data_IF_600572969599
#
_entry.id   IF_600572969599
#
_cell.length_a   1.000
_cell.length_b   1.000
_cell.length_c   1.000
_cell.angle_alpha   90.00
_cell.angle_beta   90.00
_cell.angle_gamma   90.00
#
_symmetry.space_group_name_H-M   'P 1'
#
loop_
_entity.id
_entity.type
_entity.pdbx_description
1 polymer ?
#
# COMPACT_ATOMS: atom_id res chain seq x y z
N UNK A 1 -25.73 38.48 37.61
CA UNK A 1 -25.61 36.93 37.78
C UNK A 1 -26.12 36.18 36.97
N UNK A 2 -26.93 36.00 36.19
CA UNK A 2 -27.46 35.46 34.96
C UNK A 2 -26.36 35.34 34.18
N UNK A 3 -25.85 36.66 33.45
CA UNK A 3 -24.87 37.07 32.35
C UNK A 3 -23.40 36.15 32.63
N UNK A 4 -23.08 36.43 33.97
CA UNK A 4 -21.71 35.68 34.31
C UNK A 4 -22.21 34.11 34.10
N UNK A 5 -22.77 33.58 34.43
CA UNK A 5 -23.13 31.99 34.27
C UNK A 5 -23.14 31.74 32.80
N UNK A 6 -24.07 32.17 31.67
CA UNK A 6 -24.40 32.38 30.44
C UNK A 6 -22.38 32.33 29.47
N UNK A 7 -21.76 33.29 30.39
CA UNK A 7 -20.46 33.61 30.01
C UNK A 7 -19.65 32.49 30.21
N UNK A 8 -19.97 31.78 31.37
CA UNK A 8 -18.68 30.48 31.89
C UNK A 8 -19.28 29.18 31.08
N UNK A 9 -20.41 28.95 30.89
CA UNK A 9 -20.79 28.00 30.35
C UNK A 9 -20.64 28.21 29.14
N UNK A 10 -20.46 29.01 28.06
CA UNK A 10 -19.60 29.81 26.69
C UNK A 10 -18.65 29.08 26.72
N UNK A 11 -17.70 29.48 27.73
CA UNK A 11 -16.17 29.17 28.05
C UNK A 11 -15.84 27.33 28.03
N UNK A 12 -16.73 26.92 28.89
CA UNK A 12 -16.87 25.65 29.49
C UNK A 12 -16.93 24.76 27.78
N UNK A 13 -17.84 24.96 27.17
CA UNK A 13 -18.26 24.47 25.84
C UNK A 13 -17.39 25.06 24.89
N UNK A 14 -16.71 25.62 25.06
CA UNK A 14 -15.97 25.89 23.58
C UNK A 14 -14.25 25.56 24.33
N UNK A 15 -14.05 25.12 25.33
CA UNK A 15 -12.99 24.14 26.49
C UNK A 15 -13.36 22.91 26.02
N UNK A 16 -14.17 22.38 25.49
CA UNK A 16 -14.97 21.17 25.85
C UNK A 16 -14.40 20.96 24.04
N UNK A 17 -15.18 21.78 23.65
CA UNK A 17 -15.34 21.87 21.97
C UNK A 17 -13.47 21.52 21.22
N UNK A 18 -12.37 22.07 22.16
CA UNK A 18 -11.50 22.29 21.70
C UNK A 18 -10.24 21.02 22.20
N UNK A 19 -10.84 20.46 23.47
CA UNK A 19 -10.69 19.13 23.80
C UNK A 19 -10.85 18.27 23.14
N UNK A 20 -11.98 18.52 22.60
CA UNK A 20 -12.26 17.20 21.24
C UNK A 20 -11.66 17.42 20.19
N UNK A 21 -11.21 18.56 19.82
CA UNK A 21 -10.68 18.48 18.49
C UNK A 21 -9.14 18.38 18.95
N UNK A 22 -8.35 17.91 20.06
CA UNK A 22 -7.30 17.63 20.03
C UNK A 22 -7.35 15.90 20.28
N UNK A 23 -7.78 14.91 19.79
CA UNK A 23 -8.19 14.11 19.02
C UNK A 23 -6.21 13.41 18.28
N UNK A 24 -5.67 12.61 19.12
CA UNK A 24 -4.49 12.21 18.92
C UNK A 24 -4.30 11.92 17.34
N UNK A 25 -3.60 12.60 16.55
CA UNK A 25 -3.18 12.71 15.29
C UNK A 25 -1.74 11.32 15.58
N UNK A 26 -2.35 10.47 15.31
CA UNK A 26 -1.20 9.43 14.68
C UNK A 26 -0.99 9.32 13.30
N UNK A 27 -0.23 9.39 12.89
CA UNK A 27 -0.01 9.55 11.53
C UNK A 27 0.50 8.62 10.57
N UNK A 28 1.26 7.57 11.03
CA UNK A 28 1.95 6.63 10.52
C UNK A 28 1.06 5.73 9.84
N UNK A 29 1.63 5.85 8.65
CA UNK A 29 0.33 5.05 7.29
C UNK A 29 1.49 4.26 6.45
N UNK A 30 0.91 2.67 6.57
CA UNK A 30 1.81 2.12 5.43
C UNK A 30 1.66 2.65 3.98
N UNK A 31 2.74 2.45 3.47
CA UNK A 31 2.60 2.77 2.02
C UNK A 31 1.63 2.19 1.44
N UNK A 32 1.26 3.37 0.30
CA UNK A 32 0.21 3.43 -0.54
C UNK A 32 0.46 3.62 -2.16
N UNK A 33 -0.09 2.56 -2.56
CA UNK A 33 0.28 2.35 -4.36
C UNK A 33 -1.07 2.86 -4.62
N UNK A 34 -0.77 3.43 -5.98
CA UNK A 34 -1.91 3.58 -7.02
C UNK A 34 -2.38 2.56 -7.72
N UNK A 35 -1.37 1.94 -8.36
CA UNK A 35 -0.95 0.39 -8.86
C UNK A 35 -1.22 -0.62 -8.05
N UNK A 36 -1.60 -1.02 -7.08
CA UNK A 36 -1.54 -1.93 -6.36
C UNK A 36 -2.63 -3.03 -6.60
N UNK A 37 -2.67 -3.16 -7.61
CA UNK A 37 -3.83 -4.26 -8.41
C UNK A 37 -2.34 -5.29 -9.27
N UNK A 38 -0.99 -4.61 -9.26
CA UNK A 38 0.25 -4.85 -9.73
C UNK A 38 0.91 -5.53 -8.88
N UNK A 39 0.58 -5.17 -7.70
CA UNK A 39 1.75 -4.97 -5.98
C UNK A 39 0.98 -5.98 -5.06
N UNK A 40 -0.30 -6.99 -5.43
CA UNK A 40 -0.95 -7.76 -4.35
C UNK A 40 0.03 -8.48 -3.70
N UNK A 41 1.88 -8.72 -3.87
CA UNK A 41 2.05 -9.55 -3.23
C UNK A 41 2.51 -8.97 -1.63
N UNK A 42 2.67 -7.69 -2.07
CA UNK A 42 3.12 -7.03 -0.86
C UNK A 42 1.78 -6.62 0.07
N UNK A 43 1.01 -6.75 -0.35
CA UNK A 43 -0.77 -6.10 0.08
C UNK A 43 -1.46 -7.40 1.00
N UNK A 44 -0.99 -8.39 0.27
CA UNK A 44 -1.40 -9.92 0.70
C UNK A 44 -0.67 -11.24 0.40
N UNK A 45 0.02 -12.06 1.27
CA UNK A 45 0.72 -13.18 0.97
C UNK A 45 0.25 -14.00 0.12
N UNK A 46 -0.78 -14.43 0.50
CA UNK A 46 -1.69 -15.19 -0.11
C UNK A 46 -1.56 -14.97 -2.40
N UNK A 47 -1.67 -13.91 -2.32
CA UNK A 47 -1.10 -14.04 -3.74
C UNK A 47 0.37 -14.56 -4.03
N UNK A 48 0.98 -14.88 -3.27
CA UNK A 48 2.89 -15.70 -3.89
C UNK A 48 2.14 -16.62 -4.82
N UNK A 49 2.75 -16.91 -5.89
CA UNK A 49 2.51 -17.95 -6.79
C UNK A 49 1.06 -17.92 -7.13
N UNK A 50 0.33 -17.06 -7.05
CA UNK A 50 -1.25 -17.20 -7.96
C UNK A 50 -0.74 -16.92 -9.34
N UNK A 51 0.25 -16.66 -9.57
CA UNK A 51 0.86 -16.58 -11.16
C UNK A 51 1.84 -18.37 -11.63
N UNK A 52 1.40 -18.28 -12.94
CA UNK A 52 1.96 -19.40 -13.49
C UNK A 52 3.48 -19.31 -13.84
N UNK A 53 3.82 -18.28 -13.62
CA UNK A 53 5.61 -18.05 -14.16
C UNK A 53 5.63 -17.16 -12.93
N UNK A 54 7.53 -17.55 -12.74
CA UNK A 54 7.77 -16.50 -11.76
C UNK A 54 7.27 -14.92 -12.32
N UNK A 55 7.25 -14.10 -11.23
CA UNK A 55 6.70 -12.71 -11.85
C UNK A 55 7.70 -11.86 -10.35
N UNK A 56 8.04 -10.47 -11.16
CA UNK A 56 9.37 -9.75 -10.42
C UNK A 56 8.56 -8.28 -10.62
N UNK A 57 8.03 -7.62 -9.79
CA UNK A 57 7.85 -5.82 -9.54
C UNK A 57 8.50 -5.32 -8.75
N UNK A 58 8.76 -4.50 -9.94
CA UNK A 58 9.32 -3.12 -9.19
C UNK A 58 8.50 -2.10 -8.75
N UNK A 59 8.41 -0.78 -7.80
CA UNK A 59 7.60 0.13 -8.02
C UNK A 59 8.32 1.19 -6.96
N UNK A 60 8.24 2.37 -7.76
CA UNK A 60 8.90 3.64 -7.15
C UNK A 60 7.39 4.73 -7.20
N UNK A 61 7.38 5.38 -6.04
CA UNK A 61 6.70 6.44 -6.15
C UNK A 61 6.92 7.44 -5.42
N UNK A 62 6.78 8.87 -5.82
CA UNK A 62 7.02 10.13 -5.44
C UNK A 62 5.94 10.85 -4.78
N UNK A 63 5.94 10.52 -3.57
CA UNK A 63 4.46 11.09 -3.07
C UNK A 63 4.04 13.24 -2.57
N UNK A 64 3.37 14.00 -2.84
CA UNK A 64 3.18 14.80 -2.49
C UNK A 64 4.39 15.79 -3.47
N UNK A 65 4.59 15.31 -4.52
CA UNK A 65 5.79 16.33 -5.51
C UNK A 65 5.71 17.81 -4.60
N UNK A 66 7.42 17.89 -4.51
CA UNK A 66 7.43 19.36 -4.24
C UNK A 66 7.92 19.24 -2.63
N UNK A 67 6.82 18.87 -1.69
CA UNK A 67 6.49 19.03 -0.53
C UNK A 67 8.36 18.59 0.22
N UNK A 68 8.89 19.25 0.71
CA UNK A 68 10.25 18.98 1.78
C UNK A 68 9.66 17.33 2.42
N UNK A 69 10.73 16.51 2.44
CA UNK A 69 10.18 15.35 3.67
C UNK A 69 8.85 14.54 3.52
N UNK A 70 8.93 14.71 1.91
CA UNK A 70 7.43 13.86 1.21
C UNK A 70 8.01 12.22 1.04
N UNK A 71 6.41 11.09 1.29
CA UNK A 71 7.08 10.18 1.23
C UNK A 71 7.38 9.64 -0.07
N UNK A 72 8.79 9.02 -0.18
CA UNK A 72 9.36 8.24 -1.15
C UNK A 72 9.42 6.59 -1.37
N UNK A 73 8.80 5.82 -1.96
CA UNK A 73 8.50 4.73 -1.51
C UNK A 73 9.01 3.82 -2.65
N UNK A 74 10.04 2.98 -2.54
CA UNK A 74 10.49 1.93 -3.43
C UNK A 74 10.41 0.31 -3.27
N UNK A 75 9.67 -0.39 -4.14
CA UNK A 75 9.34 -1.64 -3.74
C UNK A 75 10.15 -2.80 -4.82
N UNK A 76 10.11 -4.02 -4.38
CA UNK A 76 10.81 -5.22 -5.22
C UNK A 76 10.07 -5.99 -4.67
N UNK A 77 9.32 -6.83 -5.11
CA UNK A 77 8.68 -8.07 -5.36
C UNK A 77 8.95 -9.13 -6.10
N UNK A 78 8.70 -10.47 -5.63
CA UNK A 78 9.35 -11.52 -6.44
C UNK A 78 8.47 -13.15 -6.12
N UNK A 79 7.28 -13.65 -6.91
CA UNK A 79 6.75 -14.73 -6.31
C UNK A 79 6.50 -15.48 -7.76
N UNK A 80 6.74 -17.31 -7.12
CA UNK A 80 6.47 -18.17 -8.17
C UNK A 80 6.18 -19.26 -7.22
N UNK A 81 5.80 -20.13 -8.66
CA UNK A 81 4.81 -21.43 -8.07
C UNK A 81 5.80 -22.56 -7.68
N UNK A 82 6.01 -22.53 -5.95
CA UNK A 82 6.72 -23.71 -5.87
C UNK A 82 6.86 -25.22 -5.98
N UNK A 83 5.53 -25.37 -6.32
CA UNK A 83 4.46 -26.60 -6.44
C UNK A 83 3.65 -26.80 -7.11
N UNK A 84 2.57 -27.62 -6.95
CA UNK A 84 1.27 -27.59 -7.31
C UNK A 84 0.24 -26.91 -6.29
N UNK A 85 0.44 -26.83 -5.58
CA UNK A 85 -0.36 -25.37 -4.68
C UNK A 85 0.57 -25.00 -3.63
N UNK A 86 1.22 -24.76 -4.07
CA UNK A 86 2.54 -23.40 -2.87
C UNK A 86 3.19 -22.79 -3.91
N UNK A 87 3.12 -21.77 -3.36
CA UNK A 87 3.45 -20.57 -3.82
C UNK A 87 4.54 -19.58 -2.56
N UNK A 88 5.60 -19.59 -3.42
CA UNK A 88 6.33 -18.48 -2.72
C UNK A 88 6.86 -17.45 -2.84
N UNK A 89 7.08 -16.02 -2.24
CA UNK A 89 7.11 -14.68 -2.26
C UNK A 89 7.98 -14.10 -1.53
N UNK A 90 8.60 -12.90 -2.14
CA UNK A 90 9.89 -12.17 -1.28
C UNK A 90 9.15 -10.52 -1.38
N UNK A 91 9.72 -9.86 -0.88
CA UNK A 91 9.52 -8.38 -1.25
C UNK A 91 10.19 -7.84 -0.01
N UNK A 92 10.86 -6.61 -0.25
CA UNK A 92 11.84 -5.81 -0.07
C UNK A 92 11.15 -4.39 -0.20
N UNK A 93 10.71 -3.42 0.84
CA UNK A 93 10.24 -2.18 0.31
C UNK A 93 11.04 -1.02 1.53
N UNK A 94 11.53 -0.38 0.62
CA UNK A 94 12.25 0.98 1.31
C UNK A 94 11.23 2.29 0.95
N UNK A 95 11.40 2.55 2.31
CA UNK A 95 10.36 3.84 2.42
C UNK A 95 11.16 5.31 3.02
N UNK A 96 10.95 6.76 2.79
CA UNK A 96 11.64 7.59 3.05
C UNK A 96 10.65 8.73 3.55
N UNK A 97 10.40 9.04 4.85
CA UNK A 97 9.27 9.88 5.31
C UNK A 97 10.11 11.27 6.54
N UNK A 98 10.46 12.31 6.11
CA UNK A 98 11.24 13.16 6.38
C UNK A 98 12.53 12.33 6.97
N UNK A 99 12.44 12.70 8.22
CA UNK A 99 14.28 11.97 8.76
C UNK A 99 14.21 10.60 9.17
N UNK A 100 12.88 9.86 8.85
CA UNK A 100 12.75 8.29 9.28
C UNK A 100 13.18 7.54 7.60
N UNK A 101 13.79 6.61 7.70
CA UNK A 101 13.64 5.59 6.80
C UNK A 101 13.48 4.26 6.92
N UNK A 102 12.56 3.45 6.26
CA UNK A 102 12.17 2.39 6.42
C UNK A 102 12.26 1.19 5.58
N UNK A 103 12.82 0.44 5.75
CA UNK A 103 13.32 -1.05 5.39
C UNK A 103 13.04 -2.00 5.79
N UNK A 104 11.44 -2.94 5.20
CA UNK A 104 10.83 -3.86 5.04
C UNK A 104 11.42 -4.84 4.17
N UNK A 105 11.63 -6.07 5.14
CA UNK A 105 11.98 -7.39 4.16
C UNK A 105 11.45 -8.81 4.73
N UNK A 106 10.78 -9.07 3.73
CA UNK A 106 9.56 -9.87 3.79
C UNK A 106 9.83 -11.26 2.89
N UNK A 107 9.21 -12.77 3.58
CA UNK A 107 9.28 -13.80 3.13
C UNK A 107 7.32 -14.39 3.21
N UNK A 108 6.69 -14.56 1.96
CA UNK A 108 5.38 -15.35 1.94
C UNK A 108 5.37 -16.66 1.56
N UNK A 109 4.51 -17.14 2.08
CA UNK A 109 4.22 -18.78 1.63
C UNK A 109 2.50 -18.62 1.68
N UNK A 110 2.74 -19.62 0.77
CA UNK A 110 0.76 -19.51 0.52
C UNK A 110 0.47 -20.92 -0.08
N UNK A 111 -0.48 -21.41 -0.07
CA UNK A 111 -1.42 -22.81 -0.38
C UNK A 111 -2.41 -22.44 -0.74
N UNK A 112 -2.45 -22.93 -1.72
CA UNK A 112 -4.06 -22.61 -2.90
C UNK A 112 -4.46 -23.89 -3.07
N UNK A 113 -6.04 -23.97 -2.97
CA UNK A 113 -6.90 -24.92 -3.43
C UNK A 113 -7.56 -24.96 -4.62
N UNK A 114 -7.52 -26.09 -5.34
CA UNK A 114 -8.08 -25.77 -6.62
C UNK A 114 -9.66 -26.26 -6.24
N UNK A 115 -10.52 -25.38 -6.75
CA UNK A 115 -12.30 -25.60 -6.67
C UNK A 115 -12.60 -25.50 -8.01
N UNK A 116 -14.01 -25.88 -7.78
CA UNK A 116 -14.88 -26.37 -9.12
C UNK A 116 -14.29 -25.01 -10.05
N UNK A 117 -14.72 -25.38 -10.85
CA UNK A 117 -14.55 -24.09 -12.77
C UNK A 117 -13.60 -23.18 -12.52
N UNK A 118 -12.51 -23.72 -12.41
CA UNK A 118 -10.81 -23.24 -12.14
C UNK A 118 -11.15 -22.04 -11.08
N UNK A 119 -11.79 -22.16 -10.17
CA UNK A 119 -11.76 -21.54 -8.89
C UNK A 119 -10.58 -21.56 -8.40
N UNK A 120 -10.20 -20.48 -7.46
CA UNK A 120 -8.92 -21.02 -6.31
C UNK A 120 -9.08 -20.32 -5.27
N UNK A 121 -8.75 -20.75 -4.47
CA UNK A 121 -9.10 -20.30 -2.68
C UNK A 121 -7.47 -20.38 -2.21
N UNK A 122 -6.74 -19.41 -2.23
CA UNK A 122 -5.09 -19.45 -1.42
C UNK A 122 -5.56 -18.72 -0.13
N UNK A 123 -4.66 -19.06 0.77
CA UNK A 123 -4.32 -18.77 2.31
C UNK A 123 -2.81 -18.32 1.96
N UNK A 124 -2.51 -17.31 2.59
CA UNK A 124 -0.75 -16.69 2.67
C UNK A 124 -0.47 -16.73 4.21
N UNK A 125 0.43 -16.62 4.09
CA UNK A 125 1.04 -15.94 5.58
C UNK A 125 2.38 -15.29 5.42
N UNK A 126 3.00 -14.36 6.03
CA UNK A 126 4.03 -13.56 5.84
C UNK A 126 5.07 -13.72 7.10
N UNK A 127 6.10 -13.51 7.21
CA UNK A 127 7.04 -13.51 7.78
C UNK A 127 8.33 -12.40 7.47
N UNK A 128 8.91 -11.24 8.47
CA UNK A 128 9.96 -10.59 7.88
C UNK A 128 10.09 -9.52 9.04
N UNK A 129 10.63 -8.51 8.86
CA UNK A 129 11.00 -7.35 9.69
C UNK A 129 11.37 -6.41 9.12
N UNK A 130 11.32 -5.23 9.51
CA UNK A 130 11.18 -3.54 9.63
C UNK A 130 12.32 -3.31 10.62
N UNK A 131 13.20 -2.19 9.45
CA UNK A 131 14.46 -1.80 9.73
C UNK A 131 14.25 -0.56 9.81
N UNK A 132 14.08 0.28 10.80
CA UNK A 132 13.94 1.65 10.87
C UNK A 132 15.29 2.33 11.37
N UNK A 133 14.99 3.43 10.94
CA UNK A 133 16.34 4.45 10.56
C UNK A 133 15.83 5.80 10.67
N UNK A 134 16.52 6.36 12.13
CA UNK A 134 15.26 7.85 12.49
C UNK A 134 16.57 9.14 12.32
N UNK A 135 16.91 9.62 11.41
CA UNK A 135 17.71 10.66 11.66
C UNK A 135 17.52 11.71 12.34
N UNK A 136 17.68 11.97 13.59
CA UNK A 136 17.28 12.77 14.57
C UNK A 136 18.44 14.48 14.76
N UNK A 137 19.83 13.79 14.60
CA UNK A 137 20.83 14.62 14.48
C UNK A 137 20.76 15.59 13.46
N UNK A 138 20.30 15.23 12.46
CA UNK A 138 20.41 16.29 11.21
C UNK A 138 19.34 17.67 11.43
N UNK A 139 18.00 17.52 12.14
CA UNK A 139 17.15 17.99 12.28
C UNK A 139 17.58 19.01 13.06
N UNK A 140 17.12 20.46 12.20
CA UNK A 140 17.09 22.01 12.47
C UNK A 140 16.45 22.21 13.60
N UNK A 141 16.61 22.04 14.94
CA UNK A 141 15.87 22.32 16.32
C UNK A 141 15.84 23.43 16.46
N UNK A 142 14.85 23.89 17.53
CA UNK A 142 14.32 25.40 17.81
C UNK A 142 15.40 25.40 19.18
N UNK A 143 15.91 24.20 20.12
CA UNK A 143 16.22 24.18 21.10
C UNK A 143 17.57 22.78 20.49
N UNK A 144 18.67 23.46 20.11
CA UNK A 144 19.88 22.37 19.67
C UNK A 144 20.38 21.51 21.18
N UNK A 145 20.22 21.69 21.72
CA UNK A 145 20.59 21.37 23.59
C UNK A 145 19.70 20.03 23.82
N UNK A 146 18.30 19.99 22.91
CA UNK A 146 17.38 18.91 23.44
C UNK A 146 17.95 17.50 23.57
N UNK A 147 18.03 16.67 24.59
CA UNK A 147 18.60 15.78 24.90
C UNK A 147 17.65 14.42 23.98
N UNK A 148 16.72 14.87 23.33
CA UNK A 148 16.23 13.73 23.12
C UNK A 148 16.37 13.43 21.37
N UNK A 149 17.00 14.53 21.24
CA UNK A 149 17.78 14.40 19.37
C UNK A 149 18.76 14.49 19.74
N UNK A 150 19.62 13.87 20.44
CA UNK A 150 21.23 13.74 20.64
C UNK A 150 21.53 12.76 20.25
N UNK A 151 20.93 11.64 19.80
CA UNK A 151 21.15 10.55 19.11
C UNK A 151 20.36 10.27 18.14
N UNK A 152 20.51 9.57 17.05
CA UNK A 152 19.69 8.73 15.72
C UNK A 152 19.48 7.77 15.99
N UNK A 153 18.25 7.17 16.05
CA UNK A 153 17.33 5.76 16.37
C UNK A 153 17.91 4.86 15.14
N UNK A 154 18.01 3.41 15.84
CA UNK A 154 18.06 2.42 14.93
C UNK A 154 17.50 1.19 15.99
N UNK A 155 16.41 0.51 15.13
CA UNK A 155 15.16 -0.33 15.57
C UNK A 155 15.06 -1.48 14.76
N UNK A 156 14.82 -2.63 14.80
CA UNK A 156 14.77 -3.59 14.32
C UNK A 156 13.56 -4.48 15.10
N UNK A 157 12.27 -4.88 14.65
CA UNK A 157 11.31 -5.28 14.88
C UNK A 157 10.30 -6.19 13.65
N UNK A 158 10.45 -7.48 13.95
CA UNK A 158 9.32 -8.66 13.54
C UNK A 158 8.36 -8.22 13.53
N UNK A 159 7.85 -8.89 12.16
CA UNK A 159 6.70 -9.04 11.70
C UNK A 159 5.80 -10.11 11.16
N UNK A 160 4.69 -10.14 11.39
CA UNK A 160 3.42 -11.30 10.61
C UNK A 160 2.73 -11.02 10.23
N UNK A 161 2.39 -11.59 9.07
CA UNK A 161 1.18 -11.57 8.08
C UNK A 161 -0.11 -12.57 7.67
N UNK A 162 -0.92 -12.05 7.63
CA UNK A 162 -2.18 -13.48 7.17
C UNK A 162 -2.59 -13.04 6.20
N UNK A 163 -3.17 -13.58 4.74
CA UNK A 163 -4.33 -13.05 3.95
C UNK A 163 -5.03 -14.38 3.53
N UNK A 164 -6.09 -14.23 2.72
CA UNK A 164 -6.95 -15.26 2.15
C UNK A 164 -7.17 -14.30 0.38
N UNK A 165 -6.78 -15.41 -0.28
CA UNK A 165 -7.07 -15.05 -1.93
C UNK A 165 -8.19 -15.67 -2.58
N UNK A 166 -9.31 -15.66 -2.69
CA UNK A 166 -10.25 -16.35 -4.07
C UNK A 166 -9.98 -15.37 -5.39
N UNK A 167 -10.08 -16.21 -6.13
CA UNK A 167 -9.83 -15.91 -7.58
C UNK A 167 -9.92 -16.77 -8.84
N UNK A 168 -10.49 -16.38 -9.63
CA UNK A 168 -10.85 -16.66 -11.11
C UNK A 168 -9.30 -16.49 -12.05
N UNK A 169 -8.57 -16.94 -12.34
CA UNK A 169 -7.81 -16.50 -13.50
C UNK A 169 -8.40 -15.58 -14.37
N UNK A 170 -7.76 -14.62 -14.66
CA UNK A 170 -8.20 -13.66 -15.69
C UNK A 170 -9.62 -13.01 -15.33
N UNK A 171 -10.12 -13.70 -14.75
CA UNK A 171 -11.91 -12.95 -14.54
C UNK A 171 -12.18 -12.17 -13.30
N UNK A 172 -11.40 -12.43 -12.01
CA UNK A 172 -12.20 -11.93 -10.66
C UNK A 172 -10.90 -12.27 -9.72
N UNK A 173 -11.44 -11.34 -8.92
CA UNK A 173 -10.64 -11.65 -7.36
C UNK A 173 -11.35 -11.09 -6.51
N UNK A 174 -11.38 -11.63 -5.08
CA UNK A 174 -11.67 -10.93 -3.63
C UNK A 174 -10.33 -11.52 -3.34
N UNK A 175 -10.02 -10.50 -2.54
CA UNK A 175 -8.30 -10.25 -1.26
C UNK A 175 -8.56 -9.55 0.14
N UNK A 176 -8.18 -10.15 0.90
CA UNK A 176 -8.50 -10.11 2.75
C UNK A 176 -6.53 -10.46 3.22
N UNK A 177 -6.29 -9.09 3.93
CA UNK A 177 -5.07 -9.66 4.90
C UNK A 177 -5.25 -8.46 5.39
N UNK A 178 -3.75 -8.88 6.58
CA UNK A 178 -3.78 -8.15 7.29
C UNK A 178 -1.80 -8.30 7.43
N UNK A 179 -1.32 -7.72 6.39
CA UNK A 179 0.04 -7.71 6.06
C UNK A 179 1.27 -7.77 7.40
N UNK A 180 0.66 -6.81 8.32
CA UNK A 180 1.60 -6.80 9.50
C UNK A 180 0.64 -6.98 10.78
N UNK A 181 0.91 -7.86 11.62
CA UNK A 181 0.11 -8.04 12.62
C UNK A 181 0.00 -7.71 13.76
N UNK A 182 1.54 -7.45 14.12
CA UNK A 182 2.20 -7.02 15.26
C UNK A 182 2.43 -5.26 15.22
N UNK A 183 2.00 -5.41 16.72
CA UNK A 183 2.02 -3.65 16.68
C UNK A 183 3.09 -3.23 17.27
N UNK A 184 4.22 -2.32 16.65
CA UNK A 184 5.60 -2.09 17.69
C UNK A 184 5.44 -0.56 17.88
N UNK A 185 6.08 -0.42 19.00
CA UNK A 185 6.61 0.87 19.41
C UNK A 185 7.97 1.38 19.20
N UNK A 186 8.34 2.07 18.28
CA UNK A 186 9.47 2.65 18.05
C UNK A 186 10.32 3.42 18.61
N UNK A 187 9.90 4.46 19.25
CA UNK A 187 10.36 5.36 20.11
C UNK A 187 9.29 6.05 21.28
N UNK A 188 10.16 4.83 22.58
CA UNK A 188 10.04 5.03 23.93
C UNK A 188 10.49 5.85 24.42
N UNK A 189 10.31 6.71 25.00
CA UNK A 189 11.29 7.92 26.02
C UNK A 189 11.02 8.29 26.64
N UNK A 190 10.79 7.59 28.10
CA UNK A 190 10.02 8.45 29.42
C UNK A 190 8.89 8.93 29.17
N UNK A 191 7.95 7.79 28.72
CA UNK A 191 6.22 8.17 28.95
C UNK A 191 6.07 8.67 27.18
N UNK A 192 6.77 9.23 26.12
CA UNK A 192 6.26 9.80 24.97
C UNK A 192 7.22 8.54 24.22
N UNK A 193 5.31 8.02 23.32
CA UNK A 193 5.68 6.97 22.19
C UNK A 193 5.51 7.77 21.11
N UNK A 194 6.48 8.09 20.71
CA UNK A 194 7.06 9.11 18.81
C UNK A 194 7.01 8.15 18.29
N UNK A 195 5.86 7.61 17.43
CA UNK A 195 5.78 6.52 16.24
C UNK A 195 5.54 4.47 16.57
N UNK A 196 4.90 4.55 16.38
CA UNK A 196 4.27 2.86 16.18
C UNK A 196 3.77 2.61 15.10
N UNK A 197 3.91 1.07 14.74
CA UNK A 197 2.95 0.52 13.72
C UNK A 197 2.15 0.32 14.13
N UNK A 198 0.74 0.51 13.14
CA UNK A 198 -0.75 0.65 13.44
C UNK A 198 -1.16 -0.51 12.66
N UNK A 199 -1.57 -1.45 13.00
CA UNK A 199 -2.42 -2.85 12.57
C UNK A 199 -3.36 -1.92 11.05
N UNK A 200 -2.86 -2.54 9.95
CA UNK A 200 -3.87 -2.18 8.79
C UNK A 200 -4.41 -3.54 8.26
N UNK A 201 -5.99 -3.60 7.73
CA UNK A 201 -6.46 -4.63 7.24
C UNK A 201 -6.67 -4.07 6.30
N UNK A 202 -6.81 -4.87 4.86
CA UNK A 202 -6.70 -4.73 3.40
C UNK A 202 -7.50 -5.88 2.95
N UNK A 203 -8.53 -5.03 2.37
CA UNK A 203 -9.42 -5.86 1.09
C UNK A 203 -9.69 -5.09 -0.04
N UNK A 204 -9.64 -5.72 -1.12
CA UNK A 204 -9.34 -5.71 -2.68
C UNK A 204 -10.12 -6.48 -3.65
N UNK A 205 -10.75 -6.17 -4.00
CA UNK A 205 -11.64 -6.80 -5.27
C UNK A 205 -11.51 -6.54 -6.58
N UNK A 206 -11.60 -7.39 -7.36
CA UNK A 206 -11.44 -7.05 -8.54
C UNK A 206 -12.30 -7.97 -9.93
N UNK A 207 -12.96 -7.46 -11.37
CA UNK A 207 -13.15 -7.81 -12.07
C UNK A 207 -12.38 -8.02 -13.45
N UNK A 208 -12.80 -8.67 -14.24
CA UNK A 208 -12.76 -8.75 -16.06
C UNK A 208 -13.93 -9.27 -17.24
N UNK A 209 -14.43 -7.64 -17.29
CA UNK A 209 -15.77 -7.45 -18.57
C UNK A 209 -14.95 -7.60 -19.60
N UNK A 210 -15.14 -9.24 -20.17
CA UNK A 210 -15.05 -9.00 -21.83
C UNK A 210 -16.06 -7.86 -22.46
N UNK A 211 -15.69 -7.13 -23.26
CA UNK A 211 -16.66 -6.04 -23.80
C UNK A 211 -16.83 -7.14 -25.20
N UNK A 212 -15.45 -7.01 -25.74
CA UNK A 212 -14.98 -7.83 -27.22
C UNK A 212 -13.42 -8.34 -26.84
N UNK A 213 -13.15 -8.79 -28.31
CA UNK A 213 -11.96 -9.31 -28.44
C UNK A 213 -10.91 -8.18 -28.13
N UNK A 214 -11.23 -6.79 -28.10
CA UNK A 214 -10.22 -5.84 -28.25
C UNK A 214 -10.21 -5.29 -27.24
N UNK A 215 -10.98 -5.39 -26.44
CA UNK A 215 -11.15 -4.30 -25.19
C UNK A 215 -11.89 -4.93 -23.96
N UNK A 216 -11.28 -4.87 -22.82
CA UNK A 216 -11.74 -5.40 -21.65
C UNK A 216 -12.09 -4.30 -20.59
N UNK A 217 -12.85 -4.29 -19.79
CA UNK A 217 -13.03 -3.48 -18.97
C UNK A 217 -12.94 -4.29 -17.30
N UNK A 218 -11.62 -3.02 -16.76
CA UNK A 218 -11.28 -3.65 -15.38
C UNK A 218 -11.56 -2.75 -14.12
N UNK A 219 -12.88 -2.97 -13.67
CA UNK A 219 -13.20 -2.56 -12.18
C UNK A 219 -12.24 -2.98 -11.20
N UNK A 220 -12.06 -2.30 -10.19
CA UNK A 220 -11.01 -2.53 -9.02
C UNK A 220 -11.30 -1.89 -7.74
N UNK A 221 -11.53 -2.10 -6.51
CA UNK A 221 -12.02 -2.10 -5.23
C UNK A 221 -10.52 -1.60 -4.43
N UNK A 222 -9.98 -0.87 -3.61
CA UNK A 222 -9.35 -1.35 -2.42
C UNK A 222 -9.91 -0.34 -1.49
N UNK A 223 -9.74 -1.08 -0.35
CA UNK A 223 -10.27 -0.90 1.33
C UNK A 223 -8.64 -0.82 2.10
N UNK A 224 -8.46 0.28 2.90
CA UNK A 224 -7.25 0.21 3.63
C UNK A 224 -7.93 0.49 4.89
N UNK A 225 -7.83 0.16 5.63
CA UNK A 225 -8.51 0.18 7.50
C UNK A 225 -7.48 -0.43 8.46
N UNK A 226 -7.38 1.09 9.39
CA UNK A 226 -6.51 0.98 10.48
C UNK A 226 -7.24 1.20 11.61
N UNK A 227 -7.18 0.70 13.10
CA UNK A 227 -8.09 1.70 14.21
C UNK A 227 -8.24 2.87 14.20
N UNK A 228 -7.66 3.60 14.52
CA UNK A 228 -7.10 4.38 14.91
C UNK A 228 -7.18 5.90 13.98
N UNK A 229 -7.41 5.62 11.96
CA UNK A 229 -7.41 6.27 10.79
C UNK A 229 -8.65 6.18 9.68
N UNK A 230 -8.71 6.98 9.58
CA UNK A 230 -10.19 7.18 8.63
C UNK A 230 -10.20 6.08 7.85
N UNK A 231 -11.35 5.17 7.37
CA UNK A 231 -10.95 4.14 6.35
C UNK A 231 -10.33 4.76 5.04
N UNK A 232 -9.69 4.54 3.78
CA UNK A 232 -9.60 4.90 2.56
C UNK A 232 -10.25 4.00 1.52
N UNK A 233 -10.37 4.61 0.49
CA UNK A 233 -11.43 3.29 -0.51
C UNK A 233 -10.42 4.31 -1.94
N UNK A 234 -10.16 3.29 -2.50
CA UNK A 234 -10.01 3.34 -3.66
C UNK A 234 -11.10 2.87 -4.83
N UNK A 235 -11.61 3.53 -6.29
CA UNK A 235 -12.11 2.82 -6.56
C UNK A 235 -11.72 2.60 -8.30
N UNK A 236 -11.03 1.94 -8.61
CA UNK A 236 -10.85 2.18 -9.97
C UNK A 236 -10.94 1.20 -11.22
N UNK A 237 -11.73 2.01 -12.64
CA UNK A 237 -11.84 1.51 -13.78
C UNK A 237 -11.05 1.44 -14.93
N UNK A 238 -10.35 0.53 -15.25
CA UNK A 238 -9.22 0.62 -16.20
C UNK A 238 -9.81 -0.36 -17.33
N UNK A 239 -9.37 0.00 -18.31
CA UNK A 239 -9.79 -0.25 -19.89
C UNK A 239 -8.57 -0.51 -20.54
N UNK A 240 -8.57 -2.14 -20.72
CA UNK A 240 -7.34 -2.27 -21.50
C UNK A 240 -7.82 -2.89 -22.77
N UNK A 241 -6.94 -2.32 -24.01
CA UNK A 241 -7.06 -2.37 -25.14
C UNK A 241 -6.23 -2.93 -26.38
N UNK A 242 -6.20 -3.77 -26.85
CA UNK A 242 -5.44 -4.57 -28.24
C UNK A 242 -4.36 -5.88 -27.50
N UNK A 243 -4.51 -6.03 -26.04
CA UNK A 243 -3.83 -6.88 -25.44
C UNK A 243 -2.41 -6.07 -25.12
N UNK A 244 -2.03 -4.83 -25.60
CA UNK A 244 -1.00 -4.07 -25.52
C UNK A 244 -1.22 -2.49 -24.90
N UNK A 245 -2.43 -1.95 -24.46
CA UNK A 245 -2.24 -0.83 -23.07
C UNK A 245 -3.71 -0.88 -22.61
N UNK A 246 -3.19 -0.16 -21.60
CA UNK A 246 -4.30 -0.67 -20.39
C UNK A 246 -4.43 1.37 -20.14
N UNK A 247 -5.46 1.75 -19.49
CA UNK A 247 -5.97 3.37 -19.42
C UNK A 247 -7.00 3.00 -17.91
N UNK A 248 -6.43 3.50 -16.86
CA UNK A 248 -6.92 3.38 -15.98
C UNK A 248 -7.72 4.71 -15.13
N UNK A 249 -8.97 5.10 -14.72
CA UNK A 249 -9.00 6.42 -13.59
C UNK A 249 -9.56 6.09 -12.41
N UNK A 250 -9.58 6.37 -11.14
CA UNK A 250 -9.91 6.31 -10.02
C UNK A 250 -9.95 7.33 -9.02
N UNK A 251 -10.69 7.02 -8.45
CA UNK A 251 -10.70 8.08 -7.05
C UNK A 251 -10.80 7.22 -5.72
N UNK A 252 -9.51 7.72 -5.14
CA UNK A 252 -9.42 7.75 -3.50
C UNK A 252 -10.28 8.56 -2.70
N UNK A 253 -10.88 7.80 -1.86
CA UNK A 253 -11.56 9.26 -0.80
C UNK A 253 -10.63 9.72 -0.06
N UNK A 254 -11.21 11.23 -0.14
CA UNK A 254 -10.80 12.32 0.59
C UNK A 254 -9.03 12.33 0.24
N UNK A 255 -8.64 11.56 -0.81
CA UNK A 255 -7.14 12.19 -1.08
C UNK A 255 -6.99 12.85 -2.34
N UNK A 256 -7.42 11.40 -3.38
CA UNK A 256 -7.05 11.90 -4.70
C UNK A 256 -7.98 11.44 -5.84
N UNK A 257 -7.67 11.75 -7.20
CA UNK A 257 -8.30 11.58 -8.25
C UNK A 257 -6.67 10.97 -9.11
N UNK A 258 -7.28 9.57 -9.22
CA UNK A 258 -5.59 9.11 -9.72
C UNK A 258 -6.06 8.82 -11.74
N UNK A 259 -4.89 8.78 -11.98
CA UNK A 259 -4.79 8.35 -13.78
C UNK A 259 -3.80 7.80 -13.88
N UNK A 260 -4.08 6.59 -14.66
CA UNK A 260 -2.68 5.90 -15.10
C UNK A 260 -2.82 5.04 -16.63
N UNK A 261 -1.31 4.82 -16.65
CA UNK A 261 -1.38 4.40 -18.27
C UNK A 261 -0.20 3.19 -18.17
N UNK A 262 -0.53 2.12 -18.56
CA UNK A 262 0.00 0.81 -18.79
C UNK A 262 0.59 0.31 -19.93
N UNK A 263 1.62 -0.37 -20.12
CA UNK A 263 1.72 -0.89 -21.70
C UNK A 263 1.99 -2.15 -21.59
N UNK A 264 1.83 -3.40 -22.06
CA UNK A 264 2.17 -4.55 -22.41
C UNK A 264 3.56 -4.65 -23.32
N UNK A 265 4.86 -3.98 -22.98
CA UNK A 265 6.20 -3.72 -24.17
C UNK A 265 6.29 -5.10 -24.84
N UNK A 266 5.83 -6.12 -23.75
CA UNK A 266 6.28 -7.51 -24.67
C UNK A 266 5.09 -8.52 -23.63
N UNK A 267 5.09 -10.10 -24.24
CA UNK A 267 4.18 -10.90 -23.29
C UNK A 267 4.81 -10.96 -21.78
N UNK A 268 5.84 -10.59 -21.30
CA UNK A 268 6.59 -10.82 -20.34
C UNK A 268 7.17 -9.81 -20.06
N UNK A 269 6.91 -8.28 -20.01
CA UNK A 269 7.10 -7.21 -19.69
C UNK A 269 6.01 -5.92 -19.48
N UNK A 270 5.47 -5.70 -18.65
CA UNK A 270 4.67 -4.69 -18.68
C UNK A 270 5.38 -3.22 -17.80
N UNK A 271 5.23 -2.14 -18.17
CA UNK A 271 5.65 -0.86 -17.62
C UNK A 271 4.23 -0.05 -17.38
N UNK A 272 4.22 0.70 -16.31
CA UNK A 272 3.19 1.85 -16.13
C UNK A 272 3.30 2.82 -15.38
N UNK A 273 2.58 3.62 -15.22
CA UNK A 273 2.75 5.23 -14.73
C UNK A 273 1.21 5.44 -14.24
N UNK A 274 1.62 5.97 -12.96
CA UNK A 274 0.67 6.37 -12.52
C UNK A 274 0.84 8.04 -11.92
N UNK A 275 -0.65 8.58 -12.35
CA UNK A 275 -0.58 10.10 -11.53
C UNK A 275 -1.69 10.33 -10.40
N UNK A 276 -1.66 10.87 -9.54
CA UNK A 276 -2.58 11.44 -8.73
C UNK A 276 -2.75 12.58 -8.20
N UNK A 277 -3.74 13.39 -8.50
CA UNK A 277 -3.99 14.53 -8.68
C UNK A 277 -4.47 15.05 -7.38
N UNK A 278 -3.75 15.42 -6.29
CA UNK A 278 -4.15 15.50 -4.89
C UNK A 278 -5.67 16.52 -4.71
N UNK A 279 -6.41 15.94 -3.75
CA UNK A 279 -7.96 16.88 -3.73
C UNK A 279 -7.97 17.27 -2.24
N UNK A 280 -7.67 16.54 -1.51
CA UNK A 280 -7.58 16.73 0.09
C UNK A 280 -6.72 18.26 0.14
N UNK A 281 -6.91 18.31 1.94
CA UNK A 281 -6.23 19.62 2.29
C UNK A 281 -5.35 20.22 1.79
N UNK A 282 -4.28 18.73 1.58
CA UNK A 282 -2.83 18.89 1.03
C UNK A 282 -2.51 19.65 -0.23
N UNK A 283 -3.95 19.71 -1.01
CA UNK A 283 -3.92 20.36 -2.16
C UNK A 283 -3.19 21.66 -2.44
N UNK A 284 -2.96 22.44 -1.04
CA UNK A 284 -2.40 23.97 -1.10
C UNK A 284 -0.92 23.88 -1.22
N UNK A 285 -0.79 22.86 -0.44
CA UNK A 285 1.02 22.35 -0.26
C UNK A 285 2.17 21.37 -1.48
N UNK A 286 1.18 20.99 -2.36
CA UNK A 286 1.41 19.75 -3.16
C UNK A 286 -0.29 19.63 -4.19
N UNK A 287 0.25 19.00 -5.20
CA UNK A 287 -0.91 18.86 -6.37
C UNK A 287 -0.83 17.70 -7.14
N UNK A 288 0.34 16.96 -6.38
CA UNK A 288 0.37 15.34 -6.90
C UNK A 288 1.51 14.59 -6.78
N UNK A 289 1.69 13.15 -7.01
CA UNK A 289 2.12 12.10 -6.41
C UNK A 289 2.05 11.50 -7.85
N UNK A 290 3.50 10.70 -8.22
CA UNK A 290 3.67 10.03 -8.95
C UNK A 290 4.15 8.64 -8.48
N UNK A 291 3.68 7.77 -9.46
CA UNK A 291 4.48 6.40 -9.66
C UNK A 291 4.97 5.72 -11.02
N UNK A 292 5.88 5.02 -10.38
CA UNK A 292 6.24 4.23 -12.00
C UNK A 292 6.61 3.11 -11.38
N UNK A 293 5.95 1.92 -12.48
CA UNK A 293 6.17 0.24 -12.39
C UNK A 293 6.49 -0.16 -13.24
N UNK A 294 7.30 -1.31 -12.81
CA UNK A 294 7.46 -2.47 -14.07
C UNK A 294 7.90 -3.74 -13.74
N UNK A 295 6.92 -4.71 -14.03
CA UNK A 295 6.54 -6.02 -14.23
C UNK A 295 7.26 -7.27 -14.88
N UNK A 296 8.12 -8.32 -14.84
CA UNK A 296 8.27 -9.16 -15.46
C UNK A 296 7.89 -10.50 -14.97
N UNK A 297 7.75 -11.04 -16.29
CA UNK A 297 7.19 -12.62 -15.75
C UNK A 297 7.59 -13.45 -16.70
N UNK A 298 8.44 -14.31 -15.84
CA UNK A 298 9.20 -15.20 -16.33
C UNK A 298 8.98 -16.64 -16.11
N UNK A 299 8.91 -17.09 -17.42
CA UNK A 299 8.43 -18.54 -17.89
C UNK A 299 9.38 -19.50 -17.74
N UNK A 300 9.79 -20.29 -17.17
CA UNK A 300 10.82 -21.51 -17.22
C UNK A 300 10.26 -22.44 -17.99
N UNK A 301 9.10 -22.93 -17.89
CA UNK A 301 8.45 -24.58 -18.30
C UNK A 301 7.90 -24.10 -19.73
N UNK A 302 7.64 -23.26 -20.20
CA UNK A 302 6.80 -23.40 -21.52
C UNK A 302 6.64 -22.02 -22.70
N UNK A 303 6.97 -21.89 -23.61
CA UNK A 303 7.03 -20.81 -24.94
C UNK A 303 5.56 -20.41 -24.30
N UNK A 304 5.53 -18.78 -24.27
CA UNK A 304 4.69 -18.15 -23.04
C UNK A 304 3.85 -18.01 -24.75
N UNK A 305 2.48 -18.75 -24.71
CA UNK A 305 1.30 -18.28 -24.77
C UNK A 305 0.81 -16.88 -24.70
N UNK A 306 0.68 -15.80 -25.27
CA UNK A 306 -0.25 -14.47 -25.11
C UNK A 306 -1.07 -15.18 -24.63
N UNK A 307 -0.74 -14.76 -23.12
CA UNK A 307 -2.19 -14.59 -22.10
C UNK A 307 -1.79 -13.26 -21.58
N UNK A 308 -2.09 -12.01 -21.60
CA UNK A 308 -2.35 -11.06 -20.97
C UNK A 308 -2.68 -11.48 -19.35
N UNK A 309 -2.06 -11.38 -18.43
CA UNK A 309 -1.92 -11.17 -16.89
C UNK A 309 -3.35 -9.44 -16.71
N UNK A 310 -4.06 -9.79 -16.12
CA UNK A 310 -5.34 -8.72 -16.02
C UNK A 310 -4.93 -8.17 -14.58
N UNK A 311 -4.05 -8.50 -13.43
CA UNK A 311 -4.11 -8.65 -12.28
C UNK A 311 -2.67 -9.65 -11.94
#
# INVERSE_FOLDING_TARGET
MLTTKKLIMKKTILVILILLIASKINAQQDPQYTQYMYNMNDINPAYAGSSDATSIGIIYRDQWEGLEGAPKTGTMNVHFPAGKNVGIGFSAISDEIGPVSETNLYVDFSYTLNLANDQRLAFGVKAGGTFHDIGLIDLSLIDPDDPFFANDVNENTPNFGAGVYFYKPNKYYVSVSVPNILESVHLDNNDFNIGSETRHMFAAAGYVFDINDDFKLKPHAFMKYASDTPMSLDINANLFMYDFVEFGLGYRTDDSITAMINFMVTPSVRIGYAYDSIQSELNFLTKASHEIFINFDINFRTKVSRSPRYF
#
